data_IF_863542789329
#
_entry.id   IF_863542789329
#
_cell.length_a   1.000
_cell.length_b   1.000
_cell.length_c   1.000
_cell.angle_alpha   90.00
_cell.angle_beta   90.00
_cell.angle_gamma   90.00
#
_symmetry.space_group_name_H-M   'P 1'
#
loop_
_entity.id
_entity.type
_entity.pdbx_description
1 polymer ?
#
# COMPACT_ATOMS: atom_id res chain seq x y z
N UNK A 1 34.77 55.74 63.90
CA UNK A 1 33.52 55.35 63.46
C UNK A 1 33.63 54.13 62.44
N UNK A 2 33.52 53.30 62.61
CA UNK A 2 34.19 52.11 61.41
C UNK A 2 33.06 51.57 61.16
N UNK A 3 32.47 51.79 59.34
CA UNK A 3 31.78 51.29 58.83
C UNK A 3 32.04 49.69 58.34
N UNK A 4 31.03 48.81 59.26
CA UNK A 4 31.22 47.49 59.18
C UNK A 4 30.58 46.83 57.59
N UNK A 5 31.32 46.90 56.23
CA UNK A 5 31.15 46.15 55.54
C UNK A 5 30.53 44.38 55.36
N UNK A 6 29.26 44.20 56.10
CA UNK A 6 29.03 42.58 55.16
C UNK A 6 29.24 42.52 53.96
N UNK A 7 29.98 41.29 53.89
CA UNK A 7 30.33 40.67 52.44
C UNK A 7 28.75 39.42 52.47
N UNK A 8 28.41 39.41 51.31
CA UNK A 8 27.44 38.34 51.61
C UNK A 8 28.02 37.26 50.45
N UNK A 9 27.62 36.17 50.99
CA UNK A 9 28.50 34.91 50.93
C UNK A 9 27.73 34.51 49.21
N UNK A 10 28.06 33.77 48.17
CA UNK A 10 27.43 33.86 47.06
C UNK A 10 26.49 32.60 46.94
N UNK A 11 26.40 31.83 47.87
CA UNK A 11 25.90 30.78 47.62
C UNK A 11 24.54 30.76 48.24
N UNK A 12 23.59 31.63 48.22
CA UNK A 12 22.12 31.49 48.51
C UNK A 12 21.33 31.23 47.20
N UNK A 13 21.80 30.33 46.26
CA UNK A 13 20.81 30.33 44.76
C UNK A 13 19.63 29.30 45.31
N UNK A 14 18.33 29.35 45.57
CA UNK A 14 17.31 28.31 45.97
C UNK A 14 17.12 27.21 45.10
N UNK A 15 17.72 26.41 45.31
CA UNK A 15 17.57 24.38 45.12
C UNK A 15 15.79 24.77 44.63
N UNK A 16 15.87 24.28 43.41
CA UNK A 16 14.61 24.42 42.55
C UNK A 16 13.86 22.88 43.15
N UNK A 17 12.57 23.22 43.63
CA UNK A 17 11.62 21.95 44.51
C UNK A 17 11.98 20.70 43.98
N UNK A 18 11.69 19.82 44.37
CA UNK A 18 11.76 18.49 43.48
C UNK A 18 11.18 18.22 42.25
N UNK A 19 9.84 18.07 42.96
CA UNK A 19 9.03 18.17 42.11
C UNK A 19 8.24 18.66 40.98
N UNK A 20 9.19 20.07 40.16
CA UNK A 20 9.37 20.56 38.88
C UNK A 20 10.32 19.69 38.38
N UNK A 21 11.50 18.98 38.90
CA UNK A 21 11.75 18.06 37.89
C UNK A 21 10.94 16.83 37.68
N UNK A 22 9.61 16.16 38.42
CA UNK A 22 8.49 15.28 37.86
C UNK A 22 7.72 16.44 37.18
N UNK A 23 7.45 17.13 37.55
CA UNK A 23 6.67 17.79 36.27
C UNK A 23 7.48 18.03 34.64
N UNK A 24 8.35 18.16 34.66
CA UNK A 24 9.26 18.16 33.60
C UNK A 24 9.30 17.29 32.80
N UNK A 25 9.87 16.06 33.64
CA UNK A 25 10.29 14.54 33.43
C UNK A 25 8.21 14.01 32.95
N UNK A 26 7.48 14.70 33.77
CA UNK A 26 6.12 14.26 32.94
C UNK A 26 5.63 14.75 31.84
N UNK A 27 5.92 16.37 31.66
CA UNK A 27 5.51 17.15 30.55
C UNK A 27 6.97 16.71 29.24
N UNK A 28 7.86 15.90 29.76
CA UNK A 28 8.72 15.31 28.62
C UNK A 28 8.42 14.30 28.06
N UNK A 29 7.77 12.95 28.92
CA UNK A 29 7.24 11.88 28.52
C UNK A 29 6.07 12.11 28.09
N UNK A 30 4.99 13.24 28.40
CA UNK A 30 3.93 13.51 27.71
C UNK A 30 3.93 14.01 26.25
N UNK A 31 4.98 14.74 26.05
CA UNK A 31 5.38 15.49 24.84
C UNK A 31 6.00 13.83 23.81
N UNK A 32 5.93 13.15 24.28
CA UNK A 32 6.76 11.82 23.23
C UNK A 32 5.71 10.95 22.76
N UNK A 33 4.45 11.24 23.76
CA UNK A 33 3.31 10.49 23.51
C UNK A 33 2.35 11.07 22.20
N UNK A 34 2.64 12.10 21.14
CA UNK A 34 1.76 12.76 20.25
C UNK A 34 2.67 12.43 19.02
N UNK A 35 3.48 11.58 18.57
CA UNK A 35 4.11 10.75 17.49
C UNK A 35 2.81 10.09 17.10
N UNK A 36 1.58 10.41 16.56
CA UNK A 36 0.83 9.50 16.02
C UNK A 36 1.52 9.19 14.79
N UNK A 37 2.49 7.94 14.97
CA UNK A 37 3.01 7.37 13.33
C UNK A 37 2.34 7.75 12.29
N UNK A 38 2.04 9.21 11.77
CA UNK A 38 1.40 8.79 10.16
C UNK A 38 2.80 7.98 9.38
N UNK A 39 2.25 6.77 9.38
CA UNK A 39 3.27 5.28 8.53
C UNK A 39 2.77 5.61 6.96
N UNK A 40 3.38 6.56 6.85
CA UNK A 40 3.13 6.48 4.93
C UNK A 40 3.43 5.29 4.78
N UNK A 41 2.02 4.86 3.17
CA UNK A 41 1.63 3.86 3.35
C UNK A 41 1.75 3.68 1.57
N UNK A 42 2.10 2.94 0.78
CA UNK A 42 1.95 2.83 -0.57
C UNK A 42 0.98 2.97 -1.28
N UNK A 43 -0.34 3.04 -0.26
CA UNK A 43 -2.00 2.75 -0.65
C UNK A 43 -1.84 4.46 -1.13
N UNK A 44 -0.83 5.42 -1.33
CA UNK A 44 -0.93 6.75 -1.40
C UNK A 44 -0.81 7.03 -3.09
N UNK A 45 0.01 5.68 -3.07
CA UNK A 45 -0.04 5.45 -5.14
C UNK A 45 -1.65 6.16 -5.87
N UNK A 46 -2.81 5.50 -5.00
CA UNK A 46 -4.18 5.62 -5.18
C UNK A 46 -4.60 7.21 -5.06
N UNK A 47 -4.14 7.77 -4.27
CA UNK A 47 -5.08 9.04 -4.19
C UNK A 47 -3.96 10.21 -4.45
N UNK A 48 -2.57 9.83 -4.69
CA UNK A 48 -1.90 11.38 -5.39
C UNK A 48 -0.39 10.86 -6.56
N UNK A 49 -0.19 9.16 -6.59
CA UNK A 49 0.54 8.97 -7.48
C UNK A 49 0.43 8.84 -8.77
N UNK A 50 -1.20 8.38 -9.03
CA UNK A 50 -0.85 8.01 -10.55
C UNK A 50 -0.83 8.98 -11.50
N UNK A 51 -1.35 10.54 -11.06
CA UNK A 51 -1.10 11.49 -12.41
C UNK A 51 0.03 11.70 -12.05
N UNK A 52 1.11 11.76 -11.37
CA UNK A 52 2.80 12.16 -11.27
C UNK A 52 3.58 11.25 -12.44
N UNK A 53 2.70 9.91 -12.26
CA UNK A 53 3.56 9.15 -13.07
C UNK A 53 3.05 8.85 -15.31
N UNK A 54 1.33 9.39 -14.88
CA UNK A 54 0.87 10.24 -16.41
C UNK A 54 1.61 10.43 -16.70
N UNK A 55 2.57 11.67 -16.24
CA UNK A 55 2.71 13.09 -16.37
C UNK A 55 4.22 13.04 -16.69
N UNK A 56 5.20 12.14 -16.56
CA UNK A 56 6.70 12.07 -16.50
C UNK A 56 6.77 11.90 -18.23
N UNK A 57 7.35 12.56 -18.40
CA UNK A 57 7.96 12.24 -19.99
C UNK A 57 8.68 10.81 -19.83
N UNK A 58 8.58 10.16 -20.52
CA UNK A 58 9.30 8.99 -20.48
C UNK A 58 10.63 8.99 -21.62
N UNK A 59 11.13 9.68 -22.51
CA UNK A 59 11.97 9.93 -23.36
C UNK A 59 12.41 11.52 -23.64
N UNK A 60 13.05 12.57 -22.90
CA UNK A 60 13.79 13.93 -23.60
C UNK A 60 15.08 13.73 -22.82
N UNK A 61 15.54 13.82 -23.94
CA UNK A 61 17.25 13.77 -24.67
C UNK A 61 17.73 15.02 -23.90
N UNK A 62 17.93 15.29 -22.39
CA UNK A 62 19.21 16.29 -21.57
C UNK A 62 18.67 16.70 -20.99
N UNK A 63 17.45 16.35 -19.73
CA UNK A 63 16.83 16.44 -18.90
C UNK A 63 16.99 15.30 -17.87
N UNK A 64 17.32 14.20 -17.38
CA UNK A 64 16.99 13.08 -16.99
C UNK A 64 17.05 13.31 -14.92
N UNK A 65 15.87 13.67 -14.36
CA UNK A 65 15.56 13.60 -13.44
C UNK A 65 16.40 11.74 -13.22
N UNK A 66 16.87 11.34 -12.26
CA UNK A 66 17.31 10.07 -12.52
C UNK A 66 16.02 9.08 -12.07
N UNK A 67 15.81 8.46 -12.34
CA UNK A 67 14.36 7.51 -11.66
C UNK A 67 14.40 7.19 -10.89
N UNK A 68 15.84 7.11 -10.26
CA UNK A 68 15.58 6.64 -8.53
C UNK A 68 15.52 7.83 -8.02
N UNK A 69 15.39 9.02 -8.47
CA UNK A 69 14.51 10.08 -8.13
C UNK A 69 13.21 10.34 -8.11
N UNK A 70 12.73 9.57 -8.81
CA UNK A 70 11.45 9.91 -9.21
C UNK A 70 10.14 8.23 -8.41
N UNK A 71 11.17 7.49 -8.10
CA UNK A 71 10.47 6.23 -6.77
C UNK A 71 10.80 6.80 -5.34
N UNK A 72 12.22 7.31 -5.45
CA UNK A 72 12.36 8.39 -3.94
C UNK A 72 11.66 9.28 -4.08
N UNK A 73 10.97 9.81 -4.76
CA UNK A 73 9.81 11.31 -4.25
C UNK A 73 8.30 10.55 -3.63
N UNK A 74 7.81 9.14 -4.27
CA UNK A 74 7.14 8.19 -3.83
C UNK A 74 7.10 8.05 -1.88
N UNK A 75 6.35 9.38 -1.20
CA UNK A 75 5.62 8.80 0.28
C UNK A 75 5.45 7.37 0.12
N UNK A 76 6.05 6.90 1.36
CA UNK A 76 5.24 5.68 1.84
C UNK A 76 5.95 4.21 0.98
N UNK A 77 6.59 4.17 0.43
CA UNK A 77 7.44 2.84 0.45
C UNK A 77 8.01 3.02 1.05
N UNK A 78 8.15 1.36 1.09
CA UNK A 78 9.30 0.61 2.14
C UNK A 78 10.61 0.19 1.44
N UNK A 79 11.52 -0.28 1.46
CA UNK A 79 13.00 -0.60 1.28
C UNK A 79 12.97 -1.39 0.41
N UNK A 80 11.84 -2.63 0.48
CA UNK A 80 11.76 -3.62 -0.59
C UNK A 80 11.02 -2.95 -1.68
N UNK A 81 9.77 -1.92 -1.64
CA UNK A 81 9.39 -1.49 -2.56
C UNK A 81 9.89 -0.79 -3.48
N UNK A 82 10.86 0.44 -2.56
CA UNK A 82 11.63 1.09 -3.43
C UNK A 82 12.28 0.15 -4.73
N UNK A 83 12.93 -0.58 -4.19
CA UNK A 83 13.84 -1.96 -5.24
C UNK A 83 12.72 -2.18 -5.82
N UNK A 84 11.16 -2.51 -5.71
CA UNK A 84 10.87 -2.75 -6.75
C UNK A 84 10.30 -1.67 -7.92
N UNK A 85 10.10 -0.55 -7.57
CA UNK A 85 10.02 0.38 -8.58
C UNK A 85 10.89 1.02 -9.03
N UNK A 86 12.06 0.80 -8.84
CA UNK A 86 13.14 1.29 -9.80
C UNK A 86 13.26 -0.21 -10.80
N UNK A 87 13.36 -0.94 -10.15
CA UNK A 87 13.20 -2.03 -11.16
C UNK A 87 11.93 -2.51 -12.29
N UNK A 88 10.93 -2.44 -11.89
CA UNK A 88 9.73 -2.29 -12.64
C UNK A 88 8.60 -0.96 -12.23
N UNK A 89 9.87 -0.10 -13.10
CA UNK A 89 8.91 1.36 -13.02
C UNK A 89 7.30 1.49 -14.13
N UNK A 90 7.36 1.17 -14.98
CA UNK A 90 5.95 0.77 -15.99
C UNK A 90 4.81 -0.08 -14.92
N UNK A 91 5.24 -0.69 -14.38
CA UNK A 91 4.34 -1.04 -12.99
C UNK A 91 3.83 -0.29 -12.38
N UNK A 92 4.06 1.16 -12.20
CA UNK A 92 3.85 1.83 -10.73
C UNK A 92 2.64 2.60 -11.00
N UNK A 93 2.06 3.12 -12.07
CA UNK A 93 1.09 3.48 -12.76
C UNK A 93 -0.25 2.44 -12.40
N UNK A 94 0.42 1.32 -13.33
CA UNK A 94 -0.66 -0.08 -12.80
C UNK A 94 -1.21 -0.35 -11.32
N UNK A 95 -0.06 -0.16 -9.95
CA UNK A 95 -0.07 -0.58 -8.74
C UNK A 95 -0.59 1.39 -8.28
N UNK A 96 -0.72 2.28 -8.72
CA UNK A 96 -1.41 3.40 -8.31
C UNK A 96 -3.01 2.98 -8.80
N UNK A 97 -3.18 2.81 -10.05
CA UNK A 97 -4.67 2.31 -10.47
C UNK A 97 -5.20 1.45 -9.75
N UNK A 98 -4.52 0.32 -9.36
CA UNK A 98 -4.97 -1.06 -8.16
C UNK A 98 -4.95 -0.36 -6.80
N UNK A 99 -4.61 0.57 -6.46
CA UNK A 99 -4.47 0.92 -5.09
C UNK A 99 -6.27 2.03 -5.11
N UNK A 100 -6.24 2.89 -6.05
CA UNK A 100 -7.27 3.90 -6.39
C UNK A 100 -8.70 2.56 -6.31
N UNK A 101 -8.62 2.07 -7.45
CA UNK A 101 -9.95 1.28 -7.36
C UNK A 101 -10.25 0.24 -6.36
N UNK A 102 -9.52 -0.37 -4.98
CA UNK A 102 -9.31 -0.86 -4.11
C UNK A 102 -9.69 0.06 -2.65
N UNK A 103 -9.31 1.06 -2.91
CA UNK A 103 -10.22 2.27 -2.08
C UNK A 103 -11.67 2.60 -2.81
N UNK A 104 -11.83 3.37 -3.51
CA UNK A 104 -12.97 2.87 -4.28
C UNK A 104 -14.42 2.11 -3.98
N UNK A 105 -13.47 1.16 -4.42
CA UNK A 105 -14.81 -0.12 -3.91
C UNK A 105 -14.90 -0.48 -2.09
N UNK A 106 -13.93 -0.11 -1.49
CA UNK A 106 -13.72 -0.20 -0.03
C UNK A 106 -14.75 1.33 0.73
N UNK A 107 -14.77 2.01 -0.40
CA UNK A 107 -15.69 3.21 0.01
C UNK A 107 -17.15 2.61 -0.41
N UNK A 108 -17.57 2.39 -1.39
CA UNK A 108 -18.62 1.83 -2.21
C UNK A 108 -19.35 0.89 -1.12
N UNK A 109 -18.62 -0.34 -0.80
CA UNK A 109 -19.18 -1.57 0.12
C UNK A 109 -19.50 -0.74 1.43
N UNK A 110 -18.53 -0.09 1.87
CA UNK A 110 -19.08 0.67 3.25
C UNK A 110 -19.76 2.21 3.31
N UNK A 111 -20.31 2.31 2.44
CA UNK A 111 -20.91 3.87 2.62
C UNK A 111 -21.92 3.78 3.05
N UNK A 112 -22.63 3.29 3.57
CA UNK A 112 -23.56 3.18 4.80
C UNK A 112 -23.58 2.48 5.73
N UNK A 113 -22.22 2.55 6.38
CA UNK A 113 -21.45 2.25 7.91
C UNK A 113 -20.95 3.34 8.32
N UNK A 114 -20.83 3.09 9.71
CA UNK A 114 -20.40 3.91 10.42
C UNK A 114 -18.95 4.36 10.04
N UNK A 115 -18.45 3.31 9.74
CA UNK A 115 -17.06 3.52 9.24
C UNK A 115 -16.96 2.95 7.67
N UNK A 116 -17.16 4.27 6.96
CA UNK A 116 -17.17 4.35 5.60
C UNK A 116 -16.28 4.16 4.62
N UNK A 117 -14.70 4.05 5.06
CA UNK A 117 -13.94 4.24 4.44
C UNK A 117 -13.23 4.74 3.76
N UNK A 118 -13.79 6.20 3.94
CA UNK A 118 -13.50 7.43 3.44
C UNK A 118 -11.76 7.43 3.47
N UNK A 119 -11.21 7.85 2.56
CA UNK A 119 -9.52 8.81 3.05
C UNK A 119 -9.57 9.75 3.90
N UNK A 120 -7.99 9.64 4.73
CA UNK A 120 -7.80 10.99 5.19
C UNK A 120 -6.75 11.71 4.00
N UNK A 121 -6.49 13.11 4.43
CA UNK A 121 -5.55 13.89 3.50
C UNK A 121 -4.23 13.63 4.18
N UNK A 122 -3.98 12.40 5.15
CA UNK A 122 -2.76 11.71 5.20
C UNK A 122 -1.78 11.09 4.62
N UNK A 123 -0.74 11.31 4.82
CA UNK A 123 -0.16 9.74 3.80
C UNK A 123 -0.42 8.21 4.03
N UNK A 124 -1.14 7.98 4.70
CA UNK A 124 -1.55 6.28 5.35
C UNK A 124 -2.68 6.33 4.52
N UNK A 125 -3.65 7.03 4.44
CA UNK A 125 -4.77 7.02 3.25
C UNK A 125 -5.69 6.52 4.23
N UNK A 126 -5.44 5.29 5.19
CA UNK A 126 -6.72 4.78 6.11
C UNK A 126 -6.49 5.34 7.51
N UNK A 127 -5.60 6.21 7.91
CA UNK A 127 -5.03 6.82 9.24
C UNK A 127 -4.56 6.00 10.28
N UNK A 128 -5.29 5.89 11.37
CA UNK A 128 -4.52 4.95 12.65
C UNK A 128 -5.35 3.80 12.49
N UNK A 129 -6.39 3.14 11.60
CA UNK A 129 -7.17 1.80 11.49
C UNK A 129 -6.14 1.06 11.10
N UNK A 130 -5.26 1.41 10.01
CA UNK A 130 -4.45 0.32 9.53
C UNK A 130 -3.49 -0.14 10.92
N UNK A 131 -3.71 1.00 12.01
CA UNK A 131 -2.54 -0.33 13.48
C UNK A 131 -3.15 -1.06 13.98
N UNK A 132 -4.39 -0.76 13.73
CA UNK A 132 -5.74 -1.67 14.65
C UNK A 132 -5.57 -2.77 13.89
N UNK A 133 -5.86 -4.17 15.10
CA UNK A 133 -6.22 -5.33 14.11
C UNK A 133 -7.85 -5.65 14.05
N UNK A 134 -8.51 -4.76 12.99
CA UNK A 134 -10.01 -4.88 13.24
C UNK A 134 -10.50 -5.62 11.86
N UNK A 135 -11.71 -6.02 11.47
CA UNK A 135 -12.47 -6.44 10.24
C UNK A 135 -12.10 -5.51 8.81
N UNK A 136 -12.29 -4.17 9.56
CA UNK A 136 -12.06 -3.06 8.74
C UNK A 136 -11.32 -3.36 7.86
N UNK A 137 -9.80 -2.99 8.88
CA UNK A 137 -8.30 -3.41 8.66
C UNK A 137 -8.13 -4.33 7.61
N UNK A 138 -8.68 -5.55 8.09
CA UNK A 138 -8.24 -6.92 7.09
C UNK A 138 -9.46 -7.16 6.09
N UNK A 139 -10.28 -6.32 5.90
CA UNK A 139 -10.81 -5.80 4.62
C UNK A 139 -10.42 -4.70 3.21
N UNK A 140 -9.23 -3.89 4.00
CA UNK A 140 -8.97 -2.76 3.25
C UNK A 140 -7.83 -3.45 3.02
N UNK A 141 -6.80 -4.70 3.67
CA UNK A 141 -5.77 -5.40 2.94
C UNK A 141 -6.40 -6.32 2.06
N UNK A 142 -7.41 -6.65 2.02
CA UNK A 142 -7.82 -7.75 0.88
C UNK A 142 -8.34 -7.30 -0.16
N UNK A 143 -9.12 -6.27 -0.13
CA UNK A 143 -9.13 -5.14 -1.34
C UNK A 143 -8.60 -4.58 -2.41
N UNK A 144 -7.45 -3.86 -1.49
CA UNK A 144 -6.47 -3.68 -2.32
C UNK A 144 -5.39 -4.46 -2.52
N UNK A 145 -5.16 -5.28 -1.89
CA UNK A 145 -4.47 -6.35 -2.87
C UNK A 145 -4.74 -6.90 -4.29
N UNK A 146 -6.26 -7.32 -3.39
CA UNK A 146 -7.32 -8.01 -5.10
C UNK A 146 -7.15 -6.58 -6.32
N UNK A 147 -7.40 -5.26 -5.82
CA UNK A 147 -7.43 -4.27 -7.11
C UNK A 147 -5.98 -4.16 -7.87
N UNK A 148 -5.20 -3.96 -6.66
CA UNK A 148 -3.34 -4.42 -7.52
C UNK A 148 -3.27 -5.46 -8.40
N UNK A 149 -3.79 -6.45 -8.06
CA UNK A 149 -3.79 -8.16 -9.21
C UNK A 149 -4.75 -8.06 -10.28
N UNK A 150 -5.86 -7.31 -10.30
CA UNK A 150 -6.58 -6.83 -11.13
C UNK A 150 -6.01 -5.78 -12.09
N UNK A 151 -5.48 -4.79 -11.63
CA UNK A 151 -4.86 -3.62 -12.26
C UNK A 151 -3.40 -3.99 -13.22
N UNK A 152 -2.70 -5.13 -12.67
CA UNK A 152 -1.48 -5.02 -13.00
C UNK A 152 -1.77 -6.16 -14.02
N UNK A 153 -2.35 -7.17 -13.90
CA UNK A 153 -3.19 -8.52 -14.51
C UNK A 153 -3.84 -7.84 -16.16
N UNK A 154 -4.69 -6.69 -15.86
CA UNK A 154 -5.29 -5.98 -16.98
C UNK A 154 -4.23 -5.62 -17.90
N UNK A 155 -3.37 -4.68 -17.26
CA UNK A 155 -1.89 -3.91 -18.00
C UNK A 155 -1.30 -4.60 -18.92
N UNK A 156 -1.51 -6.05 -18.45
CA UNK A 156 -0.39 -7.13 -18.83
C UNK A 156 -1.08 -7.26 -20.27
N UNK A 157 -2.31 -7.59 -19.82
CA UNK A 157 -3.57 -7.53 -21.32
C UNK A 157 -3.38 -6.62 -22.32
N UNK A 158 -3.28 -5.34 -22.09
CA UNK A 158 -3.34 -4.23 -23.01
C UNK A 158 -1.92 -3.68 -23.54
N UNK A 159 -1.03 -4.76 -23.03
CA UNK A 159 0.13 -4.19 -23.63
C UNK A 159 1.08 -2.95 -22.73
N UNK A 160 0.21 -2.34 -21.65
CA UNK A 160 1.46 -1.13 -21.47
C UNK A 160 2.62 -1.56 -20.52
N UNK A 161 2.84 -3.34 -20.10
CA UNK A 161 3.71 -3.46 -19.42
C UNK A 161 4.67 -4.66 -20.06
N UNK A 162 5.97 -3.96 -20.12
CA UNK A 162 6.99 -4.93 -21.13
C UNK A 162 7.45 -6.51 -20.51
N UNK A 163 7.14 -6.69 -19.66
CA UNK A 163 7.73 -7.70 -18.45
C UNK A 163 6.54 -8.75 -18.65
N UNK A 164 5.54 -9.14 -19.07
CA UNK A 164 4.12 -9.65 -19.36
C UNK A 164 3.28 -9.08 -20.67
N UNK A 165 2.68 -10.29 -20.90
CA UNK A 165 1.68 -10.04 -21.98
C UNK A 165 0.45 -10.99 -21.62
N UNK A 166 -0.49 -11.55 -22.79
CA UNK A 166 -1.63 -11.96 -22.80
C UNK A 166 -1.52 -12.94 -21.80
N UNK A 167 -2.97 -13.78 -21.05
CA UNK A 167 -2.92 -14.96 -19.96
C UNK A 167 -2.69 -16.57 -20.87
N UNK A 168 -1.70 -17.55 -20.00
CA UNK A 168 -1.52 -18.30 -21.55
C UNK A 168 -2.31 -19.71 -20.88
N UNK A 169 -3.47 -19.24 -20.08
CA UNK A 169 -4.44 -19.95 -19.85
C UNK A 169 -5.08 -20.78 -20.78
N UNK A 170 -5.12 -22.14 -20.22
CA UNK A 170 -5.25 -23.10 -21.39
C UNK A 170 -7.22 -23.12 -21.12
N UNK A 171 -7.51 -23.54 -22.29
CA UNK A 171 -8.82 -24.35 -22.64
C UNK A 171 -9.93 -24.40 -21.37
N UNK A 172 -10.64 -24.25 -21.15
CA UNK A 172 -11.63 -24.67 -19.78
C UNK A 172 -11.88 -25.85 -20.54
N UNK A 173 -12.16 -27.30 -19.42
CA UNK A 173 -12.67 -28.54 -19.88
C UNK A 173 -13.60 -28.56 -20.02
N UNK A 174 -14.82 -27.69 -19.13
CA UNK A 174 -15.97 -27.53 -19.04
C UNK A 174 -16.70 -26.88 -20.55
N UNK A 175 -16.13 -25.92 -20.48
CA UNK A 175 -16.50 -25.05 -22.40
C UNK A 175 -16.64 -26.05 -23.48
N UNK A 176 -17.92 -25.95 -23.67
CA UNK A 176 -18.51 -26.47 -24.86
C UNK A 176 -18.24 -26.76 -26.05
N UNK A 177 -18.00 -27.42 -26.61
CA UNK A 177 -16.47 -27.85 -28.12
C UNK A 177 -17.57 -26.59 -29.33
N UNK A 178 -18.73 -26.43 -29.26
CA UNK A 178 -18.87 -25.50 -30.29
C UNK A 178 -18.59 -23.93 -29.76
N UNK A 179 -18.44 -23.71 -28.66
CA UNK A 179 -17.53 -22.40 -28.09
C UNK A 179 -15.98 -22.12 -28.37
N UNK A 180 -15.85 -21.45 -29.21
CA UNK A 180 -14.02 -21.39 -29.74
C UNK A 180 -13.79 -20.12 -28.29
N UNK A 181 -12.51 -21.27 -27.88
CA UNK A 181 -11.59 -20.17 -26.97
C UNK A 181 -10.52 -19.41 -27.44
N UNK A 182 -10.20 -18.21 -27.23
CA UNK A 182 -8.88 -17.70 -27.76
C UNK A 182 -9.14 -16.05 -27.68
N UNK A 183 -8.34 -15.30 -27.97
CA UNK A 183 -8.31 -14.04 -27.70
C UNK A 183 -7.10 -13.65 -26.82
N UNK A 184 -6.78 -12.51 -26.07
CA UNK A 184 -6.08 -11.87 -25.13
C UNK A 184 -6.82 -11.76 -23.85
N UNK A 185 -6.67 -12.90 -22.70
CA UNK A 185 -7.27 -13.02 -21.48
C UNK A 185 -6.18 -11.93 -20.72
N UNK A 186 -6.77 -11.33 -19.18
CA UNK A 186 -5.99 -10.81 -18.55
C UNK A 186 -5.11 -11.61 -18.08
N UNK A 187 -4.04 -11.73 -17.43
CA UNK A 187 -2.71 -12.36 -17.13
C UNK A 187 -2.51 -11.80 -15.79
N UNK A 188 -3.95 -13.22 -14.82
CA UNK A 188 -3.80 -13.57 -13.34
C UNK A 188 -3.00 -13.79 -12.82
N UNK A 189 -2.13 -15.02 -13.21
CA UNK A 189 -0.65 -15.77 -12.83
C UNK A 189 0.42 -14.48 -12.59
N UNK A 190 0.41 -13.66 -13.19
CA UNK A 190 1.83 -12.44 -13.47
C UNK A 190 1.24 -11.60 -12.36
N UNK A 191 -0.21 -10.54 -12.45
CA UNK A 191 -0.51 -10.29 -11.26
C UNK A 191 -0.31 -10.38 -10.10
N UNK A 192 -1.06 -11.63 -9.69
CA UNK A 192 -0.74 -12.16 -8.10
C UNK A 192 0.28 -12.34 -7.75
N UNK A 193 1.56 -12.86 -8.86
CA UNK A 193 3.20 -12.99 -8.41
C UNK A 193 3.85 -11.23 -8.15
N UNK A 194 3.27 -11.05 -9.00
CA UNK A 194 3.83 -9.38 -8.67
C UNK A 194 2.99 -8.63 -7.49
N UNK A 195 1.71 -8.55 -7.43
CA UNK A 195 1.02 -8.24 -5.94
C UNK A 195 1.61 -8.50 -4.79
N UNK A 196 2.07 -10.11 -4.79
CA UNK A 196 2.45 -10.63 -3.36
C UNK A 196 4.05 -9.93 -3.22
N UNK A 197 4.48 -9.78 -4.03
CA UNK A 197 5.93 -9.18 -4.00
C UNK A 197 6.15 -7.66 -3.36
N UNK A 198 5.19 -7.13 -4.35
CA UNK A 198 4.89 -5.19 -4.31
C UNK A 198 4.04 -5.27 -2.61
N UNK A 199 2.82 -6.23 -2.26
CA UNK A 199 1.95 -5.29 -1.32
C UNK A 199 2.61 -6.35 0.23
N UNK A 200 3.31 -7.48 -0.21
CA UNK A 200 3.48 -7.77 1.45
C UNK A 200 5.14 -7.73 1.64
N UNK A 201 5.80 -6.44 0.63
CA UNK A 201 7.32 -6.07 0.73
C UNK A 201 7.24 -5.78 2.28
N UNK A 202 6.26 -4.54 2.34
CA UNK A 202 6.86 -3.71 3.88
C UNK A 202 6.50 -4.90 4.95
N UNK A 203 5.20 -5.87 4.77
CA UNK A 203 4.83 -6.54 6.08
C UNK A 203 6.47 -7.66 6.20
N UNK A 204 6.97 -7.81 5.41
CA UNK A 204 8.07 -9.10 5.25
C UNK A 204 9.82 -8.29 5.86
N UNK A 205 9.51 -6.88 5.86
CA UNK A 205 10.93 -6.51 5.70
C UNK A 205 11.43 -6.14 7.31
N UNK A 206 10.42 -6.86 8.10
CA UNK A 206 10.92 -6.41 9.40
C UNK A 206 10.55 -8.19 9.97
N UNK A 207 11.48 -8.18 10.89
CA UNK A 207 11.02 -9.44 11.62
C UNK A 207 10.56 -9.21 13.53
N UNK A 208 9.99 -9.73 13.88
CA UNK A 208 9.11 -9.70 15.20
C UNK A 208 9.42 -10.30 15.74
N UNK A 209 9.47 -10.39 17.30
CA UNK A 209 9.88 -11.10 18.02
C UNK A 209 8.49 -11.80 18.23
N UNK A 210 9.07 -13.70 18.50
CA UNK A 210 7.66 -14.64 18.66
C UNK A 210 7.13 -14.22 19.60
N UNK A 211 5.46 -14.24 19.65
CA UNK A 211 4.98 -13.84 20.69
C UNK A 211 4.28 -12.52 20.56
N UNK A 212 5.20 -11.66 19.74
CA UNK A 212 4.69 -10.38 20.01
C UNK A 212 3.35 -9.79 19.26
N UNK A 213 2.80 -8.78 19.33
CA UNK A 213 1.53 -8.24 18.84
C UNK A 213 1.61 -7.89 17.29
N UNK A 214 2.81 -7.34 17.38
CA UNK A 214 3.07 -6.97 15.96
C UNK A 214 3.63 -8.15 15.02
N UNK A 215 4.35 -9.09 15.47
CA UNK A 215 4.03 -10.67 14.51
C UNK A 215 2.76 -10.88 14.20
N UNK A 216 1.96 -11.33 15.10
CA UNK A 216 0.40 -11.21 14.85
C UNK A 216 -0.27 -10.08 14.16
N UNK A 217 -0.33 -8.93 14.03
CA UNK A 217 -0.50 -7.92 13.01
C UNK A 217 0.23 -8.04 11.31
N UNK A 218 1.41 -8.92 11.41
CA UNK A 218 1.95 -8.81 10.52
C UNK A 218 1.50 -10.09 9.41
N UNK A 219 1.13 -11.38 10.33
CA UNK A 219 0.72 -12.79 10.21
C UNK A 219 -1.11 -12.35 9.48
N UNK A 220 -1.31 -11.52 10.20
CA UNK A 220 -2.88 -10.94 9.72
C UNK A 220 -3.00 -10.15 8.61
N UNK A 221 -2.34 -9.46 8.63
CA UNK A 221 -1.81 -8.45 7.21
C UNK A 221 -1.98 -9.17 5.90
N UNK A 222 -0.48 -10.05 6.13
CA UNK A 222 -0.28 -11.33 4.99
C UNK A 222 -1.49 -12.04 5.02
N UNK A 223 -2.15 -12.74 5.87
CA UNK A 223 -3.23 -13.43 4.95
C UNK A 223 -4.54 -12.76 4.63
N UNK A 224 -4.75 -11.58 5.06
CA UNK A 224 -5.79 -10.74 4.63
C UNK A 224 -5.12 -10.44 2.80
N UNK A 225 -4.28 -9.73 2.86
CA UNK A 225 -3.33 -9.46 1.78
C UNK A 225 -3.74 -10.96 0.43
N UNK A 226 -3.30 -12.04 0.89
CA UNK A 226 -3.34 -13.38 0.39
C UNK A 226 -4.84 -13.89 0.01
N UNK A 227 -5.76 -13.25 1.32
CA UNK A 227 -6.99 -14.04 0.95
C UNK A 227 -7.68 -12.82 -0.63
N UNK A 228 -7.34 -11.14 -0.67
CA UNK A 228 -7.34 -10.92 -1.62
C UNK A 228 -7.13 -11.16 -2.72
N UNK A 229 -5.87 -11.66 -3.12
CA UNK A 229 -5.36 -12.47 -4.18
C UNK A 229 -5.82 -13.19 -4.84
N UNK A 230 -6.29 -14.08 -3.63
CA UNK A 230 -7.04 -15.63 -4.06
C UNK A 230 -8.20 -14.96 -4.44
N UNK A 231 -9.40 -14.56 -4.52
CA UNK A 231 -10.58 -14.12 -4.89
C UNK A 231 -10.14 -13.66 -6.13
N UNK A 232 -9.45 -12.80 -6.34
CA UNK A 232 -9.09 -12.18 -7.77
C UNK A 232 -8.65 -13.48 -8.89
N UNK A 233 -7.82 -14.73 -8.37
CA UNK A 233 -7.62 -15.24 -9.04
C UNK A 233 -9.11 -16.26 -9.40
N UNK A 234 -9.77 -16.61 -8.27
CA UNK A 234 -11.64 -17.08 -8.29
C UNK A 234 -12.27 -15.92 -9.27
N UNK A 235 -12.89 -15.21 -9.17
CA UNK A 235 -13.44 -14.70 -9.61
C UNK A 235 -12.96 -14.23 -10.99
N UNK A 236 -11.58 -13.96 -11.59
CA UNK A 236 -11.44 -13.99 -12.98
C UNK A 236 -11.51 -14.98 -14.01
N UNK A 237 -11.65 -16.14 -12.94
CA UNK A 237 -11.93 -18.08 -13.44
C UNK A 237 -13.70 -18.11 -13.64
N UNK A 238 -14.20 -17.09 -12.67
CA UNK A 238 -15.65 -17.64 -12.53
C UNK A 238 -16.25 -16.31 -13.74
N UNK A 239 -15.94 -15.14 -13.87
CA UNK A 239 -16.72 -14.23 -14.53
C UNK A 239 -16.48 -15.02 -16.30
N UNK A 240 -16.41 -15.86 -17.16
CA UNK A 240 -16.03 -16.05 -18.04
C UNK A 240 -16.50 -14.90 -19.00
N UNK A 241 -14.82 -14.47 -19.26
CA UNK A 241 -14.57 -13.75 -20.72
C UNK A 241 -13.91 -12.02 -19.97
N UNK A 242 -12.76 -12.19 -19.58
CA UNK A 242 -11.97 -10.75 -19.57
C UNK A 242 -10.46 -11.34 -20.78
N UNK A 243 -11.07 -11.60 -21.51
CA UNK A 243 -10.30 -11.43 -22.89
C UNK A 243 -10.07 -12.31 -23.69
N UNK A 244 -10.05 -13.93 -23.12
CA UNK A 244 -10.56 -14.91 -23.92
C UNK A 244 -12.29 -14.55 -24.88
N UNK A 245 -12.18 -14.57 -25.81
CA UNK A 245 -13.76 -14.40 -26.88
C UNK A 245 -14.50 -16.30 -26.43
N UNK A 246 -15.46 -16.33 -25.99
CA UNK A 246 -16.16 -17.61 -25.94
C UNK A 246 -17.51 -17.34 -27.12
N UNK A 247 -17.62 -17.18 -28.42
CA UNK A 247 -18.18 -17.23 -29.32
C UNK A 247 -18.40 -18.63 -29.65
N UNK A 248 -19.98 -18.79 -29.77
CA UNK A 248 -20.49 -19.86 -30.59
C UNK A 248 -20.32 -19.89 -32.01
N UNK A 249 -19.75 -21.33 -32.49
CA UNK A 249 -19.81 -21.39 -34.07
C UNK A 249 -20.72 -21.68 -34.32
N UNK A 250 -21.59 -20.42 -35.34
CA UNK A 250 -22.63 -20.43 -36.17
C UNK A 250 -22.00 -21.35 -37.56
N UNK A 251 -23.10 -22.49 -37.23
CA UNK A 251 -22.90 -23.59 -37.92
C UNK A 251 -23.94 -23.19 -39.02
N UNK A 252 -23.39 -22.83 -40.11
CA UNK A 252 -23.58 -22.47 -41.46
C UNK A 252 -24.11 -24.22 -42.15
#
# INVERSE_FOLDING_TARGET
MEVSRRRRRKDDLPRAPTWWWWTLVILLVSMETRAVYALDMWWQLGVSGVERWKNHPTYVLGASQPVIGLCAQIKGLSARQLRLCTTYQDHMSSIGRGAKMGIGECQFQFRDRRWNCSTVQDSSVFGPLIQIASREAAFTHAISSAGVVHAVSRSCREGDLASCGCSRARRPKDLHRDWIWGGCGDNIEYGYRFAKAFVDARETERNHPRHSRELARMMMNLHNNEAGRKVSKVQLKLLKGFGTYSQRRNVL
#
